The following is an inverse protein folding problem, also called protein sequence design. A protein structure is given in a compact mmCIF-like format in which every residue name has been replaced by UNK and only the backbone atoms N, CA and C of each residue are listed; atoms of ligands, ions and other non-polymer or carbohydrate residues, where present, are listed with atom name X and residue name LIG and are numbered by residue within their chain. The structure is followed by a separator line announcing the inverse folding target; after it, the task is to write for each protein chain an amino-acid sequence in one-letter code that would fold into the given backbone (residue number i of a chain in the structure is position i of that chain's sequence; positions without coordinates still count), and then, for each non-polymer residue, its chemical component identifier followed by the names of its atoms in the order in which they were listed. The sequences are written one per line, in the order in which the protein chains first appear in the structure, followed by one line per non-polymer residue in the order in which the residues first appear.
data_IF_093263839759
#
_entry.id   IF_093263839759
#
_cell.length_a   1.000
_cell.length_b   1.000
_cell.length_c   1.000
_cell.angle_alpha   90.00
_cell.angle_beta   90.00
_cell.angle_gamma   90.00
#
_symmetry.space_group_name_H-M   'P 1'
#
loop_
_entity.id
_entity.type
_entity.pdbx_description
1 polymer ?
#
# COMPACT_ATOMS: atom_id res chain seq x y z
N UNK A 1 -0.06 12.65 3.72
CA UNK A 1 -0.98 11.96 2.24
C UNK A 1 -2.32 12.83 2.35
N UNK A 2 -1.97 12.96 0.75
CA UNK A 2 -3.05 13.32 0.04
C UNK A 2 -3.85 12.64 -1.04
N UNK A 3 -5.37 13.00 -1.17
CA UNK A 3 -6.25 11.73 -1.65
C UNK A 3 -5.99 12.43 -3.17
N UNK A 4 -6.13 11.18 -4.07
CA UNK A 4 -5.75 11.33 -5.85
C UNK A 4 -7.02 11.10 -6.23
N UNK A 5 -7.31 12.37 -7.03
CA UNK A 5 -8.77 12.11 -7.98
C UNK A 5 -9.09 10.74 -8.81
N UNK A 6 -10.07 10.63 -9.01
CA UNK A 6 -10.47 9.59 -9.69
C UNK A 6 -9.63 9.45 -11.49
N UNK A 7 -9.18 8.22 -11.27
CA UNK A 7 -8.65 8.24 -12.96
C UNK A 7 -7.14 8.41 -12.33
N UNK A 8 -6.99 9.22 -11.72
CA UNK A 8 -5.17 9.23 -11.73
C UNK A 8 -4.49 7.95 -10.51
N UNK A 9 -3.43 8.00 -11.26
CA UNK A 9 -2.49 6.69 -10.58
C UNK A 9 -1.83 7.20 -9.63
N UNK A 10 -1.87 6.94 -7.77
CA UNK A 10 -1.16 6.88 -6.54
C UNK A 10 -0.42 5.53 -5.95
N UNK A 11 -0.62 6.03 -4.91
CA UNK A 11 0.25 4.53 -3.74
C UNK A 11 -1.16 3.84 -3.59
N UNK A 12 -1.21 2.58 -3.69
CA UNK A 12 -2.02 2.29 -2.51
C UNK A 12 -1.41 2.03 -0.83
N UNK A 13 -2.89 2.70 0.04
CA UNK A 13 -2.69 2.35 1.15
C UNK A 13 -3.96 1.29 1.71
N UNK A 14 -3.70 0.62 2.77
CA UNK A 14 -4.89 -0.04 3.15
C UNK A 14 -4.96 0.32 4.99
N UNK A 15 -6.03 0.06 5.05
CA UNK A 15 -6.55 0.53 6.69
C UNK A 15 -7.53 -0.51 7.31
N UNK A 16 -7.93 -0.41 8.79
CA UNK A 16 -8.78 -1.46 9.26
C UNK A 16 -8.02 -2.55 9.75
N UNK A 17 -9.24 -3.75 10.24
CA UNK A 17 -8.83 -4.53 10.96
C UNK A 17 -7.93 -6.01 10.46
N UNK A 18 -8.17 -5.77 9.29
CA UNK A 18 -6.86 -6.56 8.41
C UNK A 18 -5.31 -6.38 8.12
N UNK A 19 -5.15 -4.96 9.00
CA UNK A 19 -3.68 -4.64 9.04
C UNK A 19 -2.98 -5.77 10.07
N UNK A 20 -1.99 -6.60 9.68
CA UNK A 20 -0.76 -6.87 10.63
C UNK A 20 -0.02 -6.09 11.36
N UNK A 21 0.22 -6.60 13.02
CA UNK A 21 1.04 -5.92 14.11
C UNK A 21 1.64 -5.29 13.05
N UNK A 22 2.85 -5.94 12.38
CA UNK A 22 3.78 -5.26 11.85
C UNK A 22 4.63 -7.06 11.50
N UNK A 23 5.79 -6.48 11.21
CA UNK A 23 6.94 -7.48 11.21
C UNK A 23 7.91 -7.78 12.18
N UNK A 24 7.86 -9.35 12.63
CA UNK A 24 8.25 -10.00 13.48
C UNK A 24 9.85 -9.45 13.66
N UNK A 25 9.97 -8.77 15.01
CA UNK A 25 11.54 -8.13 15.60
C UNK A 25 12.03 -7.48 13.70
N UNK A 26 11.18 -6.48 14.10
CA UNK A 26 11.46 -5.72 12.70
C UNK A 26 10.70 -3.92 12.91
N UNK A 27 10.82 -3.59 14.52
CA UNK A 27 10.45 -2.37 14.37
C UNK A 27 10.56 -1.24 13.10
N UNK A 28 11.68 -1.28 12.85
CA UNK A 28 12.08 0.15 11.69
C UNK A 28 11.77 0.08 10.73
N UNK A 29 11.49 -1.63 10.06
CA UNK A 29 10.68 -1.82 8.32
C UNK A 29 9.30 -1.65 9.04
N UNK A 30 8.70 -2.31 10.65
CA UNK A 30 7.17 -1.67 10.70
C UNK A 30 6.97 -0.37 10.79
N UNK A 31 7.68 0.71 11.14
CA UNK A 31 7.32 1.95 10.73
C UNK A 31 7.97 2.85 10.06
N UNK A 32 8.42 2.25 9.00
CA UNK A 32 8.11 2.72 7.67
C UNK A 32 7.19 2.28 6.31
N UNK A 33 6.22 1.16 7.03
CA UNK A 33 5.37 0.17 6.40
C UNK A 33 4.12 0.97 6.89
N UNK A 34 3.80 0.64 8.11
CA UNK A 34 2.64 0.32 8.81
C UNK A 34 2.84 2.69 9.52
N UNK A 35 2.03 3.44 8.83
CA UNK A 35 2.46 4.94 8.95
C UNK A 35 1.11 5.14 10.07
N UNK A 36 1.14 6.46 10.63
CA UNK A 36 -0.46 7.17 11.17
C UNK A 36 -1.02 7.16 10.21
N UNK A 37 -2.55 7.00 9.87
CA UNK A 37 -3.49 7.33 9.61
C UNK A 37 -3.95 8.81 9.57
N UNK A 38 -3.51 10.03 8.81
CA UNK A 38 -4.24 11.29 8.60
C UNK A 38 -5.31 11.29 8.69
N UNK A 39 -6.65 10.22 8.49
CA UNK A 39 -7.78 10.78 7.88
C UNK A 39 -8.83 9.83 8.62
N UNK A 40 -8.47 9.49 9.83
CA UNK A 40 -9.12 8.48 11.25
C UNK A 40 -7.98 8.16 12.02
N UNK A 41 -8.88 7.19 12.74
CA UNK A 41 -7.92 6.46 13.57
C UNK A 41 -7.32 5.17 13.01
N UNK A 42 -6.52 5.26 13.57
CA UNK A 42 -5.31 3.46 13.64
C UNK A 42 -4.16 4.08 12.63
N UNK A 43 -3.93 2.98 11.75
CA UNK A 43 -2.52 3.20 10.91
C UNK A 43 -2.97 2.70 9.33
N UNK A 44 -2.10 3.27 8.78
CA UNK A 44 -2.24 2.72 6.89
C UNK A 44 -0.91 1.66 6.80
N UNK A 45 -1.21 0.83 6.21
CA UNK A 45 -0.31 -0.30 5.40
C UNK A 45 0.01 0.34 4.28
N UNK A 46 1.64 0.75 3.49
CA UNK A 46 1.87 1.50 2.35
C UNK A 46 2.19 0.25 1.62
N UNK A 47 1.51 -0.95 0.43
CA UNK A 47 1.78 -1.87 -0.15
C UNK A 47 3.06 -1.74 -1.13
N UNK A 48 3.14 0.00 -1.14
CA UNK A 48 3.86 -0.25 -2.48
C UNK A 48 3.36 -0.47 -3.68
N UNK A 49 2.18 -1.13 -4.47
CA UNK A 49 1.44 -1.25 -5.79
C UNK A 49 1.22 0.64 -5.76
N UNK A 50 0.99 0.64 -7.23
CA UNK A 50 0.60 1.93 -7.61
C UNK A 50 -0.93 1.39 -8.21
N UNK A 51 -1.85 2.18 -7.97
CA UNK A 51 -3.06 1.77 -8.59
C UNK A 51 -4.14 3.16 -9.56
N UNK A 52 -5.16 2.61 -9.73
CA UNK A 52 -5.95 4.25 -9.85
C UNK A 52 -7.21 3.47 -10.23
N UNK A 53 -8.69 4.65 -9.94
CA UNK A 53 -9.60 4.23 -10.03
C UNK A 53 -10.14 3.80 -11.90
N UNK A 54 -11.06 3.36 -12.23
CA UNK A 54 -11.36 3.39 -13.32
C UNK A 54 -13.00 4.11 -13.20
N UNK A 55 -13.58 4.23 -14.32
CA UNK A 55 -15.03 4.84 -14.86
C UNK A 55 -16.05 3.79 -14.13
N UNK A 56 -15.85 2.67 -13.70
CA UNK A 56 -16.94 1.87 -12.89
C UNK A 56 -16.30 1.82 -11.48
N UNK A 57 -15.29 2.28 -10.78
CA UNK A 57 -14.78 2.88 -9.68
C UNK A 57 -14.29 1.54 -8.52
N UNK A 58 -13.52 0.79 -10.09
CA UNK A 58 -12.45 -0.64 -9.44
C UNK A 58 -11.38 -0.21 -9.70
N UNK A 59 -10.58 -0.47 -8.71
CA UNK A 59 -8.90 -0.46 -8.61
C UNK A 59 -8.30 -1.67 -10.21
N UNK A 60 -7.31 -0.40 -10.86
CA UNK A 60 -6.75 -1.06 -11.92
C UNK A 60 -5.38 -0.49 -11.11
N UNK A 61 -4.29 -2.07 -11.21
CA UNK A 61 -3.59 -2.23 -10.66
C UNK A 61 -2.15 -1.74 -11.86
N UNK A 62 -1.42 -0.93 -11.96
CA UNK A 62 -0.82 -0.33 -12.78
C UNK A 62 1.47 -0.43 -12.70
N UNK A 63 1.41 -1.00 -11.05
CA UNK A 63 2.61 -1.44 -11.02
C UNK A 63 3.01 -1.36 -9.83
N UNK A 64 4.44 -0.83 -9.57
CA UNK A 64 4.92 -1.08 -8.07
C UNK A 64 5.74 0.12 -8.23
N UNK A 65 5.40 1.01 -6.68
CA UNK A 65 6.56 2.37 -6.87
C UNK A 65 7.72 1.79 -5.99
N UNK A 66 8.19 0.41 -5.92
CA UNK A 66 9.32 0.17 -5.28
C UNK A 66 9.77 -0.91 -6.11
N UNK A 67 11.34 -1.54 -5.92
CA UNK A 67 11.97 -2.64 -6.74
C UNK A 67 11.30 -4.06 -6.70
N UNK A 68 10.15 -3.80 -5.60
CA UNK A 68 9.76 -5.78 -5.63
C UNK A 68 9.38 -6.09 -6.94
N UNK A 69 9.61 -7.00 -7.12
CA UNK A 69 9.01 -8.31 -8.08
C UNK A 69 7.78 -9.32 -7.64
N UNK A 70 7.07 -9.64 -8.84
CA UNK A 70 6.44 -10.65 -8.70
C UNK A 70 6.50 -12.23 -9.00
N UNK A 71 7.51 -12.96 -9.36
CA UNK A 71 7.54 -14.49 -10.34
C UNK A 71 7.06 -15.26 -9.58
N UNK A 72 6.39 -15.88 -10.17
CA UNK A 72 5.48 -16.49 -10.21
C UNK A 72 4.38 -17.03 -9.21
N UNK A 73 3.75 -15.35 -8.48
CA UNK A 73 3.12 -15.86 -7.63
C UNK A 73 4.28 -15.30 -6.65
N UNK A 74 5.44 -15.51 -6.24
CA UNK A 74 6.64 -15.54 -5.25
C UNK A 74 7.06 -13.59 -5.02
N UNK A 75 7.36 -13.07 -4.10
CA UNK A 75 7.33 -11.78 -3.90
C UNK A 75 8.92 -12.15 -3.51
N UNK A 76 9.72 -11.19 -4.19
CA UNK A 76 10.91 -11.63 -3.79
C UNK A 76 11.90 -9.36 -4.27
N UNK A 77 12.68 -9.35 -3.09
CA UNK A 77 12.88 -8.27 -3.35
C UNK A 77 14.13 -8.17 -3.80
N UNK A 78 14.91 -7.73 -4.83
CA UNK A 78 16.52 -7.75 -5.47
C UNK A 78 17.84 -7.44 -4.08
#
# INVERSE_FOLDING_TARGET
LNLCPPGVTGELYLAGEGLAHGYLGRPDLTATRFVPNPFGPGRLYRTGDLVRFDGEGRLVYEGRADDQIKIRGFRVEP
#
